data_IF_975849361588
#
_entry.id   IF_975849361588
#
_cell.length_a   1.000
_cell.length_b   1.000
_cell.length_c   1.000
_cell.angle_alpha   90.00
_cell.angle_beta   90.00
_cell.angle_gamma   90.00
#
_symmetry.space_group_name_H-M   'P 1'
#
loop_
_entity.id
_entity.type
_entity.pdbx_description
1 polymer ?
#
# COMPACT_ATOMS: atom_id res chain seq x y z
N UNK A 1 16.43 10.71 24.93
CA UNK A 1 16.44 12.73 23.63
C UNK A 1 15.94 11.77 22.56
N UNK A 2 14.64 12.39 22.14
CA UNK A 2 13.85 12.02 21.07
C UNK A 2 14.47 12.09 19.75
N UNK A 3 14.98 11.18 18.69
CA UNK A 3 15.05 11.06 17.71
C UNK A 3 14.06 11.47 16.71
N UNK A 4 13.65 12.77 16.39
CA UNK A 4 12.16 13.29 15.30
C UNK A 4 13.22 13.55 14.32
N UNK A 5 14.48 13.38 14.25
CA UNK A 5 15.27 14.27 13.01
C UNK A 5 16.00 12.83 12.40
N UNK A 6 15.84 12.29 11.45
CA UNK A 6 16.48 11.14 10.93
C UNK A 6 17.70 11.38 10.12
N UNK A 7 19.23 11.15 11.31
CA UNK A 7 20.49 11.74 11.23
C UNK A 7 21.03 10.89 9.66
N UNK A 8 21.75 11.45 9.06
CA UNK A 8 22.48 10.57 7.72
C UNK A 8 23.40 9.77 8.45
N UNK A 9 23.48 8.45 8.55
CA UNK A 9 24.34 7.64 8.77
C UNK A 9 24.65 6.95 7.56
N UNK A 10 25.55 5.72 7.93
CA UNK A 10 25.39 4.74 6.61
C UNK A 10 24.81 4.24 5.87
N UNK A 11 23.35 4.49 6.55
CA UNK A 11 21.78 3.99 6.15
C UNK A 11 21.07 4.94 4.79
N UNK A 12 21.22 5.69 5.23
CA UNK A 12 20.34 6.81 4.68
C UNK A 12 20.56 7.13 3.24
N UNK A 13 20.01 7.48 2.25
CA UNK A 13 19.76 7.84 1.04
C UNK A 13 20.20 9.22 0.97
N UNK A 14 20.01 10.06 1.81
CA UNK A 14 19.97 11.52 2.14
C UNK A 14 20.98 12.46 2.87
N UNK A 15 21.41 13.48 2.30
CA UNK A 15 22.36 13.93 3.16
C UNK A 15 22.15 15.19 3.81
N UNK A 16 21.07 15.19 4.22
CA UNK A 16 20.61 15.95 5.13
C UNK A 16 19.73 15.52 6.50
N UNK A 17 19.36 16.07 8.01
CA UNK A 17 18.80 15.51 8.71
C UNK A 17 16.92 15.80 8.14
N UNK A 18 16.12 14.65 8.03
CA UNK A 18 15.27 15.24 7.24
C UNK A 18 13.91 14.59 9.04
N UNK A 19 13.21 15.50 9.15
CA UNK A 19 11.42 15.01 9.95
C UNK A 19 11.21 13.72 9.79
N UNK A 20 10.96 12.84 10.73
CA UNK A 20 10.24 11.96 10.50
C UNK A 20 8.47 12.11 11.30
N UNK A 21 7.80 11.46 10.89
CA UNK A 21 6.34 11.50 11.79
C UNK A 21 5.36 11.55 10.69
N UNK A 22 5.72 12.36 9.51
CA UNK A 22 4.82 12.59 8.51
C UNK A 22 3.29 11.82 8.25
N UNK A 23 2.90 10.32 8.46
CA UNK A 23 2.29 9.34 8.47
C UNK A 23 1.29 10.12 9.57
N UNK A 24 1.43 10.77 10.69
CA UNK A 24 0.41 11.14 11.48
C UNK A 24 -0.36 12.00 10.51
N UNK A 25 -0.08 13.24 10.36
CA UNK A 25 -0.83 14.03 9.50
C UNK A 25 -1.85 13.55 7.95
N UNK A 26 -0.92 12.14 7.43
CA UNK A 26 -2.07 12.14 6.83
C UNK A 26 -3.19 11.34 7.05
N UNK A 27 -3.02 10.22 7.95
CA UNK A 27 -4.05 9.65 9.32
C UNK A 27 -5.01 10.36 9.26
N UNK A 28 -5.10 11.82 9.78
CA UNK A 28 -5.31 12.58 10.94
C UNK A 28 -6.16 13.01 9.58
N UNK A 29 -5.62 13.92 8.69
CA UNK A 29 -6.41 14.45 7.42
C UNK A 29 -7.51 13.73 6.57
N UNK A 30 -7.15 12.39 6.28
CA UNK A 30 -8.20 11.04 6.26
C UNK A 30 -9.02 10.99 7.12
N UNK A 31 -8.36 10.99 8.43
CA UNK A 31 -10.06 10.69 9.35
C UNK A 31 -10.52 12.11 9.97
N UNK A 32 -10.40 12.85 9.48
CA UNK A 32 -10.86 14.66 9.68
C UNK A 32 -11.79 14.78 7.94
N UNK A 33 -11.09 14.25 6.94
CA UNK A 33 -12.23 14.55 5.89
C UNK A 33 -13.32 13.45 5.71
N UNK A 34 -13.29 12.25 6.41
CA UNK A 34 -14.13 11.45 6.60
C UNK A 34 -15.03 11.85 7.60
N UNK A 35 -14.91 12.72 8.53
CA UNK A 35 -15.67 12.85 9.47
C UNK A 35 -16.38 14.34 9.08
N UNK A 36 -15.89 15.00 7.96
CA UNK A 36 -16.13 16.50 7.16
C UNK A 36 -17.79 16.15 6.59
N UNK A 37 -17.38 15.00 5.80
CA UNK A 37 -18.03 14.39 4.72
C UNK A 37 -19.24 13.59 5.44
N UNK A 38 -19.57 13.05 6.29
CA UNK A 38 -20.05 12.55 7.73
C UNK A 38 -20.79 13.53 7.92
N UNK A 39 -20.91 14.83 8.32
CA UNK A 39 -21.56 15.93 8.50
C UNK A 39 -22.17 16.43 7.50
N UNK A 40 -21.62 16.34 6.06
CA UNK A 40 -22.31 16.81 5.27
C UNK A 40 -23.20 15.73 4.42
N UNK A 41 -23.64 14.56 5.10
CA UNK A 41 -24.78 13.66 4.83
C UNK A 41 -24.29 12.76 4.38
N UNK A 42 -22.91 12.49 4.30
CA UNK A 42 -22.23 10.96 3.63
C UNK A 42 -22.23 9.68 5.19
N UNK A 43 -23.10 8.41 4.07
CA UNK A 43 -23.89 7.28 5.42
C UNK A 43 -22.31 6.75 4.98
N UNK A 44 -21.32 6.33 6.11
CA UNK A 44 -20.11 5.76 5.87
C UNK A 44 -21.07 4.18 6.78
N UNK A 45 -21.02 2.63 5.83
CA UNK A 45 -21.33 1.47 6.14
C UNK A 45 -19.94 1.10 7.43
N UNK A 46 -20.32 0.50 8.37
CA UNK A 46 -19.52 0.42 9.50
C UNK A 46 -18.33 -0.26 9.22
N UNK A 47 -18.35 -1.05 8.68
CA UNK A 47 -17.00 -1.52 7.88
C UNK A 47 -15.90 -0.65 7.47
N UNK A 48 -16.34 1.15 6.78
CA UNK A 48 -15.59 1.81 6.93
C UNK A 48 -14.51 2.65 8.26
N UNK A 49 -15.87 2.29 9.25
CA UNK A 49 -15.23 2.86 10.24
C UNK A 49 -14.37 2.02 11.30
N UNK A 50 -14.94 0.76 10.74
CA UNK A 50 -13.85 0.03 10.99
C UNK A 50 -12.19 0.30 10.55
N UNK A 51 -12.61 0.17 9.61
CA UNK A 51 -11.07 0.20 8.86
C UNK A 51 -10.52 1.68 9.06
N UNK A 52 -10.79 2.96 9.43
CA UNK A 52 -10.32 3.97 9.83
C UNK A 52 -9.79 3.51 11.33
N UNK A 53 -10.80 3.15 11.86
CA UNK A 53 -10.37 3.36 13.28
C UNK A 53 -9.09 2.33 13.52
N UNK A 54 -9.10 1.25 12.75
CA UNK A 54 -7.74 0.62 12.77
C UNK A 54 -6.29 0.72 12.14
N UNK A 55 -6.62 1.42 10.95
CA UNK A 55 -5.59 2.49 10.39
C UNK A 55 -4.94 3.52 11.42
N UNK A 56 -5.69 3.90 12.35
CA UNK A 56 -5.54 5.01 13.65
C UNK A 56 -4.62 4.34 14.62
N UNK A 57 -5.24 2.96 14.95
CA UNK A 57 -4.44 2.31 15.51
C UNK A 57 -3.43 1.75 15.08
N UNK A 58 -3.06 1.54 13.78
CA UNK A 58 -2.17 1.32 13.63
C UNK A 58 -0.58 2.13 13.09
N UNK A 59 -1.29 3.44 12.56
CA UNK A 59 -0.55 4.72 12.86
C UNK A 59 0.20 4.85 14.56
N UNK A 60 -1.18 4.29 15.75
CA UNK A 60 -0.13 4.94 16.90
C UNK A 60 0.75 3.70 17.01
N UNK A 61 0.85 2.74 16.77
CA UNK A 61 1.93 1.47 16.92
C UNK A 61 3.02 1.97 16.26
N UNK A 62 2.99 2.70 14.37
CA UNK A 62 4.04 2.86 13.96
C UNK A 62 4.81 4.28 14.31
N UNK A 63 3.82 4.97 15.52
CA UNK A 63 4.54 5.94 16.10
C UNK A 63 5.53 5.71 17.34
N UNK A 64 5.03 4.60 18.25
CA UNK A 64 5.66 4.25 18.95
C UNK A 64 7.05 3.20 18.66
N UNK A 65 6.91 2.66 17.36
CA UNK A 65 7.75 2.15 16.85
C UNK A 65 9.24 2.98 16.37
N UNK A 66 8.45 3.84 15.70
CA UNK A 66 9.52 4.65 15.25
C UNK A 66 10.11 5.80 16.64
N UNK A 67 9.85 5.57 17.50
CA UNK A 67 10.15 6.34 18.83
C UNK A 67 11.42 5.07 19.89
N UNK A 68 10.78 3.50 19.54
CA UNK A 68 11.23 2.93 20.79
C UNK A 68 11.83 1.58 19.99
N UNK A 69 11.18 1.35 18.76
CA UNK A 69 11.81 0.25 18.26
C UNK A 69 11.57 -0.92 18.59
N UNK A 70 10.07 -1.32 18.59
CA UNK A 70 9.77 -2.27 18.99
C UNK A 70 10.08 -3.78 18.28
N UNK A 71 10.16 -5.13 19.27
CA UNK A 71 10.35 -6.06 18.65
C UNK A 71 9.51 -6.55 17.93
N UNK A 72 9.87 -7.03 16.71
CA UNK A 72 9.38 -7.40 15.13
C UNK A 72 8.22 -8.20 15.74
N UNK A 73 8.46 -9.32 16.39
CA UNK A 73 7.21 -10.15 16.86
C UNK A 73 5.96 -8.94 17.05
N UNK A 74 6.03 -8.05 18.31
CA UNK A 74 5.17 -7.69 18.67
C UNK A 74 4.46 -6.99 17.80
N UNK A 75 5.16 -6.23 16.76
CA UNK A 75 4.39 -5.40 15.74
C UNK A 75 4.04 -6.63 14.76
N UNK A 76 4.22 -7.61 14.33
CA UNK A 76 3.11 -8.77 13.22
C UNK A 76 2.41 -9.12 14.17
N UNK A 77 2.23 -9.17 15.44
CA UNK A 77 0.99 -10.14 16.41
C UNK A 77 -0.01 -8.52 15.87
N UNK A 78 0.23 -7.13 16.13
CA UNK A 78 -1.06 -6.20 16.20
C UNK A 78 -0.77 -6.31 14.61
N UNK A 79 -0.30 -6.58 13.44
CA UNK A 79 -0.41 -6.44 12.24
C UNK A 79 -1.57 -7.69 12.21
N UNK A 80 -1.55 -8.53 12.17
CA UNK A 80 -1.93 -9.92 12.43
C UNK A 80 -3.38 -10.02 12.99
N UNK A 81 -3.79 -8.99 14.32
CA UNK A 81 -4.60 -9.33 15.08
C UNK A 81 -5.77 -8.18 14.13
N UNK A 82 -4.98 -7.14 13.74
CA UNK A 82 -5.57 -5.80 12.84
C UNK A 82 -6.14 -6.61 11.41
N UNK A 83 -5.47 -7.13 11.04
CA UNK A 83 -5.97 -7.75 9.23
C UNK A 83 -6.96 -9.13 9.80
N UNK A 84 -7.12 -9.77 10.92
CA UNK A 84 -7.82 -10.94 10.99
C UNK A 84 -9.31 -10.06 11.02
N UNK A 85 -9.21 -8.69 12.03
CA UNK A 85 -10.55 -8.03 12.73
C UNK A 85 -10.80 -7.71 11.23
N UNK A 86 -10.09 -6.81 10.60
CA UNK A 86 -11.09 -6.23 9.20
C UNK A 86 -11.47 -7.32 8.18
N UNK A 87 -10.90 -8.23 8.11
CA UNK A 87 -11.45 -9.32 7.50
C UNK A 87 -12.77 -9.66 7.47
N UNK A 88 -13.00 -9.87 9.39
CA UNK A 88 -14.02 -10.45 9.83
C UNK A 88 -15.25 -9.43 9.87
N UNK A 89 -14.54 -8.11 9.65
CA UNK A 89 -15.55 -7.44 9.69
C UNK A 89 -16.33 -7.30 8.18
N UNK A 90 -15.47 -7.01 7.11
CA UNK A 90 -15.55 -7.23 5.66
C UNK A 90 -16.89 -8.81 5.39
N UNK A 91 -16.41 -9.69 6.00
CA UNK A 91 -17.42 -10.86 5.71
C UNK A 91 -18.68 -10.96 6.69
N UNK A 92 -19.05 -10.24 7.56
CA UNK A 92 -19.83 -10.17 8.55
C UNK A 92 -20.62 -9.09 8.06
N UNK A 93 -20.17 -7.96 7.15
CA UNK A 93 -20.83 -6.73 6.28
C UNK A 93 -21.42 -7.54 4.43
N UNK A 94 -20.63 -7.90 4.52
CA UNK A 94 -20.99 -8.31 2.59
C UNK A 94 -20.29 -10.23 2.66
N UNK A 95 -20.96 -10.73 3.11
CA UNK A 95 -20.79 -12.45 2.80
C UNK A 95 -20.97 -12.90 1.40
N UNK A 96 -19.18 -13.02 1.19
CA UNK A 96 -19.06 -13.67 -0.36
C UNK A 96 -18.35 -14.77 0.09
N UNK A 97 -18.27 -15.75 -1.16
CA UNK A 97 -17.54 -16.91 -1.21
C UNK A 97 -16.35 -17.02 -2.56
N UNK A 98 -17.05 -16.37 -3.16
CA UNK A 98 -15.99 -15.77 -4.95
C UNK A 98 -14.96 -14.92 -4.55
N UNK A 99 -14.96 -14.26 -3.43
CA UNK A 99 -13.76 -13.16 -3.24
C UNK A 99 -12.79 -13.02 -3.94
N UNK A 100 -11.57 -14.45 -3.81
CA UNK A 100 -10.42 -15.25 -4.58
C UNK A 100 -10.49 -15.20 -5.52
N UNK A 101 -10.55 -14.38 -6.76
CA UNK A 101 -10.33 -14.17 -8.45
C UNK A 101 -11.66 -14.85 -8.61
N UNK A 102 -12.86 -14.72 -8.30
CA UNK A 102 -14.62 -15.06 -8.73
C UNK A 102 -14.37 -16.50 -8.35
N UNK A 103 -13.66 -17.45 -8.00
CA UNK A 103 -13.21 -18.83 -7.58
C UNK A 103 -14.02 -18.79 -5.96
N UNK A 104 -15.50 -19.31 -5.78
CA UNK A 104 -16.17 -20.05 -4.47
C UNK A 104 -14.96 -20.87 -3.58
N UNK A 105 -14.76 -20.11 -2.41
CA UNK A 105 -14.00 -20.85 -1.45
C UNK A 105 -15.11 -21.19 -0.30
N UNK A 106 -14.72 -21.72 0.54
CA UNK A 106 -15.03 -21.97 2.00
C UNK A 106 -14.51 -21.10 2.72
N UNK A 107 -15.36 -20.29 3.77
CA UNK A 107 -14.61 -19.20 4.79
C UNK A 107 -13.53 -19.65 5.50
N UNK A 108 -13.05 -20.80 5.84
CA UNK A 108 -11.77 -21.76 6.57
C UNK A 108 -10.83 -21.14 5.73
N UNK A 109 -10.64 -21.05 4.19
CA UNK A 109 -10.01 -21.23 2.97
C UNK A 109 -9.00 -19.63 2.88
N UNK A 110 -10.65 -19.28 2.40
CA UNK A 110 -10.78 -17.95 1.72
C UNK A 110 -10.24 -16.90 3.28
N UNK A 111 -10.51 -16.55 4.20
CA UNK A 111 -10.39 -15.42 5.72
C UNK A 111 -8.76 -15.91 5.92
N UNK A 112 -7.99 -16.93 5.92
CA UNK A 112 -6.50 -16.85 6.56
C UNK A 112 -5.78 -16.44 5.37
N UNK A 113 -5.91 -16.60 3.99
CA UNK A 113 -5.49 -16.05 3.00
C UNK A 113 -5.61 -14.39 2.43
N UNK A 114 -6.68 -14.12 2.87
CA UNK A 114 -7.11 -12.61 2.61
C UNK A 114 -6.26 -12.13 3.51
N UNK A 115 -6.06 -12.60 5.17
CA UNK A 115 -5.28 -12.25 5.97
C UNK A 115 -3.47 -11.98 5.68
N UNK A 116 -3.35 -12.99 5.37
CA UNK A 116 -2.13 -13.42 4.63
C UNK A 116 -1.66 -12.16 3.97
N UNK A 117 -2.71 -12.10 2.78
CA UNK A 117 -2.49 -11.05 1.53
C UNK A 117 -2.56 -9.60 2.50
N UNK A 118 -3.29 -9.07 2.90
CA UNK A 118 -3.13 -8.10 3.51
C UNK A 118 -2.13 -7.56 4.88
N UNK A 119 -1.96 -8.37 5.61
CA UNK A 119 -0.84 -8.59 6.20
C UNK A 119 0.62 -8.79 5.39
N UNK A 120 1.11 -9.23 4.52
CA UNK A 120 1.96 -8.72 3.55
C UNK A 120 1.51 -7.17 2.87
N UNK A 121 0.79 -6.94 2.14
CA UNK A 121 0.42 -6.06 2.04
C UNK A 121 1.37 -4.36 3.09
N UNK A 122 0.60 -5.01 3.76
CA UNK A 122 1.30 -3.87 5.36
C UNK A 122 2.42 -3.98 5.23
N UNK A 123 3.89 -4.68 5.34
CA UNK A 123 4.60 -5.11 5.51
C UNK A 123 5.45 -4.37 4.32
N UNK A 124 4.95 -4.66 2.94
CA UNK A 124 5.59 -4.56 1.70
C UNK A 124 5.67 -3.10 1.68
N UNK A 125 4.23 -2.25 2.16
CA UNK A 125 4.35 -0.92 1.81
C UNK A 125 5.64 -0.42 2.57
N UNK A 126 5.47 -0.48 4.24
CA UNK A 126 6.65 -0.18 4.74
C UNK A 126 8.31 -0.39 4.17
N UNK A 127 8.14 -1.81 3.78
CA UNK A 127 9.59 -1.55 2.55
C UNK A 127 9.94 -1.17 1.86
N UNK A 128 8.66 -0.63 1.00
CA UNK A 128 8.84 0.28 -0.81
C UNK A 128 8.57 1.53 0.11
N UNK A 129 8.80 2.22 1.36
CA UNK A 129 8.87 3.25 2.14
C UNK A 129 10.34 4.14 2.31
N UNK A 130 11.05 3.90 1.34
CA UNK A 130 12.75 4.04 1.26
C UNK A 130 13.06 4.77 0.33
N UNK A 131 12.67 5.77 -0.38
CA UNK A 131 13.11 6.87 -1.83
C UNK A 131 11.81 7.94 -1.37
N UNK A 132 12.24 9.35 -1.70
CA UNK A 132 11.26 10.21 -1.43
C UNK A 132 10.28 10.11 -2.55
N UNK A 133 8.94 10.39 -2.00
CA UNK A 133 8.07 10.78 -3.32
C UNK A 133 6.96 8.96 -3.33
N UNK A 134 7.85 8.36 -3.33
CA UNK A 134 7.71 6.76 -4.22
C UNK A 134 6.35 6.43 -3.54
N UNK A 135 6.49 6.02 -2.33
CA UNK A 135 5.31 5.25 -1.59
C UNK A 135 4.17 6.10 -1.77
N UNK A 136 4.37 7.67 -1.00
CA UNK A 136 2.93 8.23 -1.25
C UNK A 136 2.77 8.39 -2.40
N UNK A 137 3.34 8.32 -3.68
CA UNK A 137 3.18 8.82 -5.08
C UNK A 137 2.27 7.48 -5.65
N UNK A 138 2.62 5.86 -5.34
CA UNK A 138 2.09 4.73 -5.39
C UNK A 138 0.71 4.83 -4.94
N UNK A 139 0.35 5.18 -3.46
CA UNK A 139 -0.65 5.12 -2.57
C UNK A 139 -1.90 6.34 -3.27
N UNK A 140 -1.17 7.58 -4.16
CA UNK A 140 -2.06 8.57 -4.70
C UNK A 140 -2.50 7.73 -5.87
N UNK A 141 -1.97 7.24 -6.45
CA UNK A 141 -1.92 6.84 -7.87
C UNK A 141 -3.15 5.61 -7.52
N UNK A 142 -2.95 4.41 -6.93
CA UNK A 142 -3.92 3.74 -6.29
C UNK A 142 -5.09 3.90 -5.73
N UNK A 143 -5.24 4.89 -5.15
CA UNK A 143 -6.27 5.58 -4.27
C UNK A 143 -7.22 6.27 -5.38
N UNK A 144 -6.49 7.02 -6.32
CA UNK A 144 -7.39 7.56 -7.54
C UNK A 144 -7.84 6.68 -8.53
N UNK A 145 -6.86 5.46 -8.85
CA UNK A 145 -7.42 4.23 -9.87
C UNK A 145 -8.78 3.64 -9.37
N UNK A 146 -8.37 3.10 -8.21
CA UNK A 146 -9.49 2.52 -6.94
C UNK A 146 -10.86 3.52 -7.50
N UNK A 147 -10.42 4.62 -7.09
CA UNK A 147 -12.24 5.67 -6.88
C UNK A 147 -12.60 5.59 -8.36
N UNK A 148 -11.76 6.21 -9.37
CA UNK A 148 -12.30 5.66 -10.56
C UNK A 148 -12.65 4.42 -10.55
N UNK A 149 -12.24 3.56 -10.57
CA UNK A 149 -13.12 2.22 -11.10
C UNK A 149 -14.27 2.12 -10.04
N UNK A 150 -14.35 2.50 -8.91
CA UNK A 150 -15.11 2.03 -7.83
C UNK A 150 -16.80 3.06 -8.21
N UNK A 151 -16.05 4.04 -8.80
CA UNK A 151 -17.36 5.57 -9.46
C UNK A 151 -17.95 4.60 -10.63
N UNK A 152 -17.02 4.23 -11.32
CA UNK A 152 -17.93 3.31 -13.04
C UNK A 152 -18.39 2.41 -12.64
N UNK A 153 -17.87 1.32 -10.96
CA UNK A 153 -18.53 0.33 -10.90
C UNK A 153 -20.50 0.42 -9.79
N UNK A 154 -20.67 2.00 -9.92
CA UNK A 154 -21.22 3.11 -9.03
C UNK A 154 -21.39 2.50 -7.78
N UNK A 155 -19.90 2.53 -7.31
CA UNK A 155 -19.60 1.97 -5.56
C UNK A 155 -19.48 3.72 -5.39
N UNK A 156 -20.50 4.56 -4.88
CA UNK A 156 -19.58 5.90 -4.81
C UNK A 156 -19.23 6.06 -3.02
N UNK A 157 -19.49 5.03 -2.39
CA UNK A 157 -18.88 5.14 -1.05
C UNK A 157 -16.92 4.81 -1.41
N UNK A 158 -17.64 3.60 -1.67
CA UNK A 158 -15.77 3.05 -2.04
C UNK A 158 -15.56 4.61 -2.62
N UNK A 159 -15.79 4.82 -3.57
CA UNK A 159 -15.03 5.66 -4.63
C UNK A 159 -14.21 7.31 -3.68
N UNK A 160 -15.55 7.64 -2.81
CA UNK A 160 -15.18 8.71 -1.86
C UNK A 160 -14.42 8.04 -0.96
N UNK A 161 -14.09 7.11 -0.04
CA UNK A 161 -12.68 6.72 0.84
C UNK A 161 -11.78 6.95 -0.40
N UNK A 162 -11.62 5.85 -1.15
CA UNK A 162 -10.23 5.85 -2.24
C UNK A 162 -9.87 7.26 -2.63
N UNK A 163 -10.69 8.25 -2.80
CA UNK A 163 -10.12 9.61 -3.62
C UNK A 163 -9.82 10.51 -2.05
N UNK A 164 -10.25 10.24 -0.95
CA UNK A 164 -9.94 10.92 -0.05
C UNK A 164 -8.67 10.97 0.45
N UNK A 165 -8.76 9.34 0.66
CA UNK A 165 -7.08 8.62 0.81
C UNK A 165 -6.08 9.27 0.19
N UNK A 166 -6.26 9.35 -1.54
CA UNK A 166 -5.63 9.60 -2.12
C UNK A 166 -4.99 11.44 -2.16
N UNK A 167 -6.02 12.10 -2.09
CA UNK A 167 -5.92 13.63 -1.77
C UNK A 167 -5.10 13.62 -0.18
N UNK A 168 -5.53 13.01 0.17
CA UNK A 168 -4.20 12.82 1.95
C UNK A 168 -2.69 12.72 1.70
N UNK A 169 -3.04 11.92 0.92
CA UNK A 169 -1.45 11.30 0.28
C UNK A 169 -0.93 12.92 -0.81
N UNK A 170 -1.86 13.53 -1.33
CA UNK A 170 -1.30 14.66 -2.63
C UNK A 170 -1.11 15.58 -1.54
N UNK A 171 -1.70 15.73 -0.30
CA UNK A 171 -1.29 17.06 0.74
C UNK A 171 -0.11 16.99 1.22
N UNK A 172 0.51 15.46 1.60
CA UNK A 172 1.46 14.66 2.08
C UNK A 172 3.03 14.99 0.87
N UNK A 173 2.46 14.81 -0.32
CA UNK A 173 3.77 14.81 -1.19
C UNK A 173 3.96 15.75 -1.77
N UNK A 174 3.42 16.70 -1.63
CA UNK A 174 3.97 18.62 -1.24
C UNK A 174 5.57 18.37 -0.33
N UNK A 175 5.72 17.88 0.65
CA UNK A 175 6.54 17.35 1.63
C UNK A 175 7.84 16.33 1.66
N UNK A 176 6.88 15.47 0.75
CA UNK A 176 8.06 14.62 0.45
C UNK A 176 8.44 14.29 -0.65
N UNK A 177 7.99 15.38 -1.54
CA UNK A 177 8.20 15.38 -2.92
C UNK A 177 10.02 15.44 -2.91
N UNK A 178 10.97 14.61 -4.06
CA UNK A 178 12.49 15.25 -3.76
C UNK A 178 13.18 16.43 -4.04
N UNK A 179 13.45 16.84 -3.37
CA UNK A 179 14.22 16.69 -1.88
C UNK A 179 13.00 16.68 -1.00
N UNK A 180 13.24 15.27 -0.11
CA UNK A 180 12.00 15.68 0.53
C UNK A 180 11.99 16.42 2.45
N UNK A 181 11.50 17.17 2.69
CA UNK A 181 11.37 17.99 4.11
C UNK A 181 10.96 17.13 5.18
N UNK A 182 9.56 15.95 4.88
CA UNK A 182 9.10 15.34 5.86
C UNK A 182 9.10 13.73 5.21
N UNK A 183 9.62 13.35 6.11
CA UNK A 183 9.54 11.59 6.09
C UNK A 183 8.30 11.28 6.44
N UNK A 184 7.40 10.32 6.26
CA UNK A 184 6.18 9.41 6.35
C UNK A 184 6.36 9.15 7.69
N UNK A 185 7.71 7.56 7.79
CA UNK A 185 7.89 6.96 8.53
C UNK A 185 6.87 5.63 9.43
N UNK A 186 6.87 4.43 10.04
CA UNK A 186 6.35 3.32 10.18
C UNK A 186 4.83 4.16 10.43
N UNK A 187 4.68 5.36 11.32
CA UNK A 187 3.43 6.30 11.61
C UNK A 187 2.60 6.13 10.16
N UNK A 188 3.39 5.91 9.33
CA UNK A 188 2.62 6.65 7.90
C UNK A 188 2.42 5.15 6.93
N UNK A 189 3.61 4.52 6.90
CA UNK A 189 3.68 3.67 5.93
C UNK A 189 2.70 2.57 6.11
N UNK A 190 2.64 2.10 7.25
CA UNK A 190 2.09 0.62 7.88
C UNK A 190 0.78 0.92 7.49
N UNK A 191 -0.18 2.06 8.26
CA UNK A 191 -1.43 2.15 7.87
C UNK A 191 -1.99 2.10 6.45
N UNK A 192 -1.12 2.86 5.40
CA UNK A 192 -1.42 3.06 4.58
C UNK A 192 -1.67 1.72 3.55
N UNK A 193 -0.64 0.58 3.93
CA UNK A 193 -0.72 -0.79 2.94
C UNK A 193 -2.18 -1.40 3.23
N UNK A 194 -2.40 -1.03 5.38
CA UNK A 194 -3.82 -1.73 5.61
C UNK A 194 -4.43 -1.08 4.92
N UNK A 195 -5.06 0.45 4.88
CA UNK A 195 -5.81 1.12 3.92
C UNK A 195 -6.02 0.82 2.75
N UNK A 196 -5.07 0.63 2.03
CA UNK A 196 -4.78 -0.03 0.68
C UNK A 196 -5.63 -1.22 0.31
N UNK A 197 -5.17 -2.16 0.78
CA UNK A 197 -5.66 -3.87 1.23
C UNK A 197 -7.03 -3.79 1.89
N UNK A 198 -7.26 -2.95 2.62
CA UNK A 198 -8.58 -3.19 3.24
C UNK A 198 -9.63 -2.69 2.00
N UNK A 199 -9.39 -1.35 1.44
CA UNK A 199 -10.22 -0.96 0.13
C UNK A 199 -10.31 -2.31 -0.68
N UNK A 200 -9.09 -2.66 -1.04
CA UNK A 200 -8.92 -4.00 -1.74
C UNK A 200 -10.39 -4.94 -1.00
N UNK A 201 -10.34 -5.48 0.14
CA UNK A 201 -11.03 -6.14 0.32
C UNK A 201 -12.66 -5.58 0.92
N UNK A 202 -12.99 -4.38 1.09
CA UNK A 202 -14.38 -3.96 0.87
C UNK A 202 -14.80 -4.13 -0.90
N UNK A 203 -13.84 -3.56 -1.54
CA UNK A 203 -14.65 -3.52 -2.83
C UNK A 203 -15.03 -4.59 -3.37
N UNK A 204 -13.76 -5.81 -3.10
CA UNK A 204 -14.28 -7.23 -3.15
C UNK A 204 -15.38 -7.83 -2.54
N UNK A 205 -15.42 -7.48 -0.85
CA UNK A 205 -16.47 -8.04 -0.40
C UNK A 205 -18.01 -7.53 -1.02
N UNK A 206 -17.97 -6.28 -1.32
CA UNK A 206 -19.35 -5.79 -2.00
C UNK A 206 -19.05 -6.45 -3.21
N UNK A 207 -18.47 -7.18 -4.02
CA UNK A 207 -18.50 -7.33 -5.09
C UNK A 207 -18.92 -6.28 -6.14
N UNK A 208 -18.09 -5.05 -6.01
CA UNK A 208 -17.96 -3.89 -7.04
C UNK A 208 -16.86 -4.01 -7.56
N UNK A 209 -15.74 -4.06 -7.01
CA UNK A 209 -14.54 -4.32 -7.38
C UNK A 209 -13.44 -5.37 -7.41
N UNK A 210 -12.92 -6.27 -8.26
CA UNK A 210 -11.86 -7.56 -8.00
C UNK A 210 -11.05 -7.05 -7.29
N UNK A 211 -10.34 -7.99 -6.42
CA UNK A 211 -9.25 -7.86 -5.93
C UNK A 211 -7.88 -7.97 -7.00
N UNK A 212 -8.41 -8.50 -8.43
CA UNK A 212 -7.08 -8.50 -9.29
C UNK A 212 -7.24 -6.83 -10.08
N UNK A 213 -8.27 -5.68 -9.72
CA UNK A 213 -7.96 -4.54 -10.20
C UNK A 213 -6.65 -3.89 -9.40
N UNK A 214 -6.72 -4.39 -7.78
CA UNK A 214 -6.31 -3.91 -6.76
C UNK A 214 -4.56 -4.20 -7.19
N UNK A 215 -4.34 -5.39 -7.39
CA UNK A 215 -3.02 -6.28 -7.26
C UNK A 215 -2.86 -5.98 -8.67
N UNK A 216 -3.35 -5.47 -9.71
CA UNK A 216 -2.55 -4.67 -10.95
C UNK A 216 -2.11 -2.94 -10.40
N UNK A 217 -2.99 -2.92 -9.97
CA UNK A 217 -3.14 -0.97 -9.53
C UNK A 217 -1.71 -1.03 -8.20
N UNK A 218 -1.27 -1.96 -7.45
CA UNK A 218 -0.27 -2.35 -6.71
C UNK A 218 0.92 -3.24 -7.10
N UNK A 219 0.57 -3.69 -8.77
CA UNK A 219 1.67 -4.52 -9.30
C UNK A 219 3.54 -4.42 -9.22
N UNK A 220 3.39 -2.75 -9.00
CA UNK A 220 4.98 -2.53 -8.82
C UNK A 220 5.19 -2.32 -7.70
N UNK A 221 4.64 -2.49 -6.47
CA UNK A 221 5.47 -2.45 -5.25
C UNK A 221 5.43 -4.09 -5.02
N UNK A 222 3.86 -4.94 -5.34
CA UNK A 222 4.00 -6.10 -5.12
C UNK A 222 5.28 -7.34 -5.69
N UNK A 223 5.62 -6.58 -6.80
CA UNK A 223 6.48 -7.55 -7.73
C UNK A 223 7.75 -6.85 -6.90
N UNK A 224 8.49 -5.75 -6.91
CA UNK A 224 9.48 -5.65 -5.76
C UNK A 224 10.24 -5.80 -4.75
N UNK A 225 9.15 -5.86 -3.85
CA UNK A 225 9.31 -6.63 -2.32
C UNK A 225 8.92 -7.93 -2.11
N UNK A 226 8.09 -8.58 -2.94
CA UNK A 226 7.81 -9.86 -3.04
C UNK A 226 9.32 -10.47 -4.13
N UNK A 227 9.64 -9.88 -5.04
CA UNK A 227 10.62 -10.52 -5.47
C UNK A 227 12.28 -10.60 -4.75
N UNK A 228 12.38 -9.12 -4.53
CA UNK A 228 13.71 -8.90 -3.66
C UNK A 228 13.72 -9.68 -2.13
N UNK A 229 12.55 -9.76 -1.46
CA UNK A 229 12.16 -10.70 -0.46
C UNK A 229 12.83 -11.96 -1.00
N UNK A 230 11.89 -12.69 -1.88
CA UNK A 230 12.19 -13.98 -2.46
C UNK A 230 13.60 -14.24 -2.43
N UNK A 231 14.61 -13.14 -3.18
CA UNK A 231 15.53 -13.73 -4.08
C UNK A 231 17.14 -13.47 -2.30
N UNK A 232 16.35 -12.55 -1.59
CA UNK A 232 17.66 -12.92 -0.22
C UNK A 232 17.17 -14.08 0.47
N UNK A 233 15.88 -14.81 0.72
CA UNK A 233 15.65 -15.71 1.29
C UNK A 233 16.43 -16.90 0.25
N UNK A 234 16.45 -17.14 -1.26
CA UNK A 234 16.94 -18.20 -1.87
C UNK A 234 18.71 -18.40 -1.67
N UNK A 235 18.89 -16.82 -1.73
CA UNK A 235 20.48 -16.60 -0.92
C UNK A 235 21.08 -16.98 0.48
N UNK A 236 19.62 -17.50 1.05
CA UNK A 236 20.23 -17.69 2.59
C UNK A 236 20.15 -16.46 3.10
N UNK A 237 20.20 -15.34 3.21
CA UNK A 237 19.82 -13.74 2.94
C UNK A 237 19.44 -13.74 3.97
N UNK A 238 19.00 -12.72 5.72
CA UNK A 238 18.03 -12.70 6.68
C UNK A 238 17.17 -10.99 5.82
N UNK A 239 15.82 -11.69 5.93
CA UNK A 239 14.71 -11.25 5.58
C UNK A 239 14.35 -10.22 6.58
N UNK A 240 14.89 -10.30 7.68
CA UNK A 240 14.05 -9.27 8.45
C UNK A 240 15.31 -8.26 8.98
N UNK A 241 16.33 -8.39 8.21
CA UNK A 241 17.61 -7.09 8.41
C UNK A 241 17.29 -6.11 7.61
N UNK A 242 17.47 -5.04 7.69
CA UNK A 242 17.28 -3.79 7.05
C UNK A 242 18.45 -3.63 5.65
N UNK A 243 17.73 -3.94 4.82
CA UNK A 243 18.56 -3.84 3.10
C UNK A 243 18.30 -2.65 2.17
N UNK A 244 19.61 -3.09 1.56
CA UNK A 244 19.02 -1.74 0.27
C UNK A 244 19.08 -2.32 -1.66
N UNK A 245 18.50 -3.74 -1.12
CA UNK A 245 18.24 -4.40 -2.31
C UNK A 245 17.16 -4.11 -3.53
N UNK A 246 16.23 -3.34 -2.59
CA UNK A 246 14.99 -3.46 -3.98
C UNK A 246 15.07 -2.47 -5.23
N UNK A 247 14.55 -3.08 -6.27
CA UNK A 247 14.70 -2.43 -7.47
C UNK A 247 14.42 -1.04 -7.31
N UNK A 248 13.35 -0.15 -6.65
CA UNK A 248 13.87 1.27 -6.35
C UNK A 248 15.42 1.25 -5.99
N UNK A 249 15.37 1.55 -5.28
CA UNK A 249 16.63 1.74 -4.50
C UNK A 249 17.57 1.36 -5.57
N UNK A 250 18.19 0.19 -6.33
CA UNK A 250 18.83 0.21 -7.29
C UNK A 250 18.87 1.01 -8.31
N UNK A 251 17.73 1.33 -8.70
CA UNK A 251 17.34 2.56 -9.73
C UNK A 251 17.60 3.56 -9.56
N UNK A 252 17.12 4.47 -8.37
CA UNK A 252 17.86 5.67 -7.62
C UNK A 252 18.75 5.80 -7.54
N UNK A 253 20.00 4.83 -7.32
CA UNK A 253 21.29 5.02 -7.31
C UNK A 253 22.18 5.00 -8.13
N UNK A 254 21.59 3.97 -9.16
CA UNK A 254 21.98 3.81 -10.81
C UNK A 254 21.77 5.24 -11.16
N UNK A 255 20.90 6.17 -11.51
CA UNK A 255 20.50 7.08 -12.16
C UNK A 255 20.57 8.43 -11.15
N UNK A 256 21.20 8.04 -9.81
CA UNK A 256 21.29 9.78 -8.58
C UNK A 256 20.14 10.73 -8.69
N UNK A 257 18.81 9.45 -8.74
CA UNK A 257 17.73 9.98 -9.03
C UNK A 257 16.42 9.85 -8.21
N UNK A 258 15.79 10.01 -7.31
CA UNK A 258 14.40 10.02 -6.62
C UNK A 258 13.61 10.18 -7.75
N UNK A 259 13.21 11.20 -8.42
CA UNK A 259 12.51 11.66 -9.33
C UNK A 259 12.54 10.76 -10.60
N UNK A 260 13.76 10.36 -11.31
CA UNK A 260 13.48 9.93 -12.68
C UNK A 260 12.67 8.35 -12.06
N UNK A 261 12.78 7.41 -10.59
CA UNK A 261 12.41 6.68 -9.98
C UNK A 261 10.67 6.82 -9.90
N UNK A 262 10.44 8.16 -9.46
CA UNK A 262 9.05 8.07 -8.80
C UNK A 262 7.97 9.02 -10.84
N UNK A 263 8.88 9.24 -11.93
CA UNK A 263 8.31 9.32 -13.16
C UNK A 263 8.30 7.97 -13.50
N UNK A 264 9.01 7.03 -13.66
CA UNK A 264 9.00 5.57 -14.18
C UNK A 264 7.78 5.18 -13.47
N UNK A 265 7.57 5.30 -12.08
CA UNK A 265 6.48 4.60 -11.39
C UNK A 265 5.16 5.26 -11.85
N UNK A 266 4.82 6.64 -11.80
CA UNK A 266 3.89 7.37 -12.94
C UNK A 266 3.69 6.61 -14.39
N UNK A 267 4.81 6.45 -14.98
CA UNK A 267 4.49 5.92 -16.26
C UNK A 267 4.12 4.52 -16.41
N UNK A 268 4.45 3.99 -15.37
CA UNK A 268 3.80 2.41 -15.57
C UNK A 268 2.59 2.30 -15.17
N UNK A 269 2.11 2.89 -13.90
CA UNK A 269 0.82 3.04 -13.60
C UNK A 269 -0.01 3.49 -14.09
N UNK A 270 0.35 4.83 -15.10
CA UNK A 270 -0.58 5.55 -16.15
C UNK A 270 -0.75 4.65 -17.97
N UNK A 271 0.45 4.18 -18.22
CA UNK A 271 0.34 3.37 -19.43
C UNK A 271 -0.37 2.30 -19.69
N UNK A 272 0.52 1.32 -18.43
CA UNK A 272 0.14 0.10 -17.97
C UNK A 272 -0.78 -0.64 -17.22
N UNK A 273 -0.83 -0.12 -15.96
CA UNK A 273 -1.17 -0.97 -14.84
C UNK A 273 -2.90 -0.57 -14.80
N UNK A 274 -3.21 0.87 -14.54
CA UNK A 274 -4.27 1.41 -14.88
C UNK A 274 -5.24 0.87 -15.98
N UNK A 275 -4.41 0.98 -17.26
CA UNK A 275 -5.17 0.31 -18.24
C UNK A 275 -5.65 -0.98 -18.18
N UNK A 276 -4.45 -1.71 -17.93
CA UNK A 276 -4.97 -3.37 -17.35
C UNK A 276 -6.08 -3.57 -16.02
N UNK A 277 -6.00 -2.64 -15.07
CA UNK A 277 -7.04 -2.88 -13.96
C UNK A 277 -8.65 -2.24 -14.61
N UNK A 278 -8.38 -1.63 -15.54
CA UNK A 278 -9.46 -1.17 -16.11
C UNK A 278 -10.37 -2.02 -17.00
N UNK A 279 -9.10 -2.99 -17.73
CA UNK A 279 -9.63 -4.01 -18.58
C UNK A 279 -10.40 -4.93 -17.33
N UNK A 280 -9.39 -5.33 -16.75
CA UNK A 280 -10.44 -6.62 -15.37
C UNK A 280 -11.92 -6.22 -15.12
N UNK A 281 -11.40 -4.72 -14.40
CA UNK A 281 -13.35 -4.70 -13.91
C UNK A 281 -14.01 -4.43 -15.35
N UNK A 282 -13.82 -4.30 -16.26
CA UNK A 282 -14.63 -4.61 -17.64
C UNK A 282 -15.45 -5.63 -17.84
N UNK A 283 -14.36 -6.51 -18.16
CA UNK A 283 -14.23 -7.78 -18.30
C UNK A 283 -13.64 -8.92 -17.25
N UNK A 284 -13.87 -9.08 -16.14
CA UNK A 284 -13.68 -10.12 -15.42
C UNK A 284 -13.13 -11.45 -15.64
N UNK A 285 -13.72 -11.91 -16.35
CA UNK A 285 -13.30 -13.18 -17.11
C UNK A 285 -12.18 -13.31 -17.83
N UNK A 286 -10.91 -12.44 -17.77
CA UNK A 286 -10.22 -12.09 -18.02
C UNK A 286 -9.13 -11.90 -17.10
N UNK A 287 -9.19 -11.64 -15.70
CA UNK A 287 -8.42 -11.24 -14.61
C UNK A 287 -7.42 -11.86 -14.27
N UNK A 288 -7.42 -13.37 -14.55
CA UNK A 288 -6.09 -14.05 -14.44
C UNK A 288 -5.11 -13.63 -15.24
N UNK A 289 -5.75 -13.86 -16.55
CA UNK A 289 -4.50 -13.47 -17.70
C UNK A 289 -4.00 -12.00 -17.70
N UNK A 290 -5.01 -11.02 -17.26
CA UNK A 290 -4.68 -9.60 -17.52
C UNK A 290 -3.30 -9.52 -16.26
N UNK A 291 -3.75 -10.44 -15.23
CA UNK A 291 -2.71 -10.07 -14.24
C UNK A 291 -1.33 -10.81 -14.18
N UNK A 292 -1.23 -11.86 -15.08
CA UNK A 292 -0.35 -12.03 -15.80
C UNK A 292 0.34 -11.17 -16.70
N UNK A 293 0.00 -10.71 -17.64
CA UNK A 293 0.29 -9.54 -18.33
C UNK A 293 0.57 -8.22 -17.14
N UNK A 294 -0.28 -8.07 -16.44
CA UNK A 294 0.63 -6.54 -15.74
C UNK A 294 1.94 -7.25 -14.91
N UNK A 295 2.00 -8.19 -14.67
CA UNK A 295 3.56 -8.58 -13.79
C UNK A 295 4.49 -8.98 -14.61
N UNK A 296 4.31 -9.58 -15.67
CA UNK A 296 5.09 -9.98 -16.91
C UNK A 296 6.41 -8.80 -16.99
N UNK A 297 6.31 -7.98 -17.78
CA UNK A 297 7.02 -6.95 -17.72
C UNK A 297 7.94 -6.20 -16.41
N UNK A 298 7.20 -6.61 -15.72
CA UNK A 298 7.66 -5.92 -14.18
C UNK A 298 9.10 -7.20 -13.50
N UNK A 299 8.53 -8.30 -13.92
CA UNK A 299 9.31 -9.51 -13.50
C UNK A 299 10.59 -9.44 -13.88
N UNK A 300 10.48 -9.13 -15.73
CA UNK A 300 11.64 -9.55 -16.67
C UNK A 300 12.21 -7.82 -15.88
N UNK A 301 11.94 -6.77 -15.85
CA UNK A 301 12.52 -5.55 -15.22
C UNK A 301 13.30 -6.05 -13.94
N UNK A 302 12.77 -6.64 -13.05
CA UNK A 302 13.39 -6.96 -11.65
C UNK A 302 14.79 -8.32 -11.89
N UNK A 303 14.79 -8.98 -13.47
CA UNK A 303 15.78 -9.72 -13.22
C UNK A 303 16.65 -9.16 -13.73
N UNK A 304 16.75 -7.90 -14.84
CA UNK A 304 17.64 -7.06 -15.29
C UNK A 304 18.26 -6.36 -14.18
N UNK A 305 17.31 -5.65 -13.53
CA UNK A 305 17.77 -4.69 -12.38
C UNK A 305 18.66 -5.60 -11.45
N UNK A 306 18.58 -7.04 -11.08
CA UNK A 306 19.72 -7.28 -10.18
C UNK A 306 21.23 -7.58 -10.39
N UNK A 307 20.99 -7.03 -12.02
CA UNK A 307 22.73 -7.16 -12.38
C UNK A 307 23.21 -5.41 -12.39
N UNK A 308 22.37 -4.50 -11.74
CA UNK A 308 22.47 -3.20 -11.28
C UNK A 308 23.57 -3.11 -10.03
N UNK A 309 24.74 -2.92 -9.91
CA UNK A 309 25.16 -3.16 -8.92
C UNK A 309 25.17 -1.62 -8.32
#
# INVERSE_FOLDING_TARGET
>A
RGRWLDSPGQRSSHSLPTASGGGVGIILALALATAVAAQAGVVWPPVYGILLGLAVLLMLVGLLDDRYNLPAWLRLGVYCAVCTLLVTAVFAAAPRSDVLFGVAFPLWVQAPLLVLALLWLVNLYNFMDGIDGLATLQAFLAGMGGSLLALLAGDVTLALMCVLLALSQLGFLYWNWPPARLFMGDAGSVPLGFLLGGLALIGAGYGTLPLACWLVLLAAFVTDATWTLLTRWRAGASVFEAHRDHAYQRLSRHWGSHLAVDFLLVALNALWLFPLAWTIWRWPEFQLFLVILAYLPLLLGMAKLQRLT
#
